data_IF_672834872557
#
_entry.id   IF_672834872557
#
_cell.length_a   1.000
_cell.length_b   1.000
_cell.length_c   1.000
_cell.angle_alpha   90.00
_cell.angle_beta   90.00
_cell.angle_gamma   90.00
#
_symmetry.space_group_name_H-M   'P 1'
#
loop_
_entity.id
_entity.type
_entity.pdbx_description
1 polymer ?
#
# COMPACT_ATOMS: atom_id res chain seq x y z
N UNK A 1 6.37 31.60 29.15
CA UNK A 1 5.89 31.30 28.04
C UNK A 1 5.93 30.02 28.04
N UNK A 2 4.45 29.54 27.61
CA UNK A 2 3.79 27.80 27.38
C UNK A 2 4.24 27.41 26.42
N UNK A 3 5.05 26.61 26.20
CA UNK A 3 5.16 25.66 24.67
C UNK A 3 4.24 24.76 24.71
N UNK A 4 3.36 24.56 23.19
CA UNK A 4 2.09 23.63 23.19
C UNK A 4 2.90 22.43 23.26
N UNK A 5 2.36 21.47 23.58
CA UNK A 5 3.38 19.95 23.83
C UNK A 5 2.50 19.81 22.21
N UNK A 6 3.14 18.95 21.44
CA UNK A 6 2.67 17.88 20.12
C UNK A 6 1.28 16.70 20.89
N UNK A 7 0.32 16.68 21.61
CA UNK A 7 -0.23 15.45 21.93
C UNK A 7 -1.17 15.92 20.55
N UNK A 8 -1.67 14.75 19.41
CA UNK A 8 -2.52 14.49 18.83
C UNK A 8 -2.41 13.09 18.16
N UNK A 9 -2.18 12.15 19.16
CA UNK A 9 -2.54 10.74 18.63
C UNK A 9 -3.76 11.04 18.57
N UNK A 10 -4.36 10.28 17.06
CA UNK A 10 -5.60 10.05 16.68
C UNK A 10 -6.46 9.13 17.20
N UNK A 11 -7.23 8.93 17.60
CA UNK A 11 -7.62 7.86 18.34
C UNK A 11 -7.60 6.43 17.58
N UNK A 12 -7.32 5.35 18.15
CA UNK A 12 -6.80 4.44 17.36
C UNK A 12 -8.27 3.67 16.85
N UNK A 13 -8.13 3.25 15.92
CA UNK A 13 -9.27 2.26 15.36
C UNK A 13 -9.68 1.22 15.92
N UNK A 14 -10.88 0.69 16.64
CA UNK A 14 -10.78 -0.36 17.58
C UNK A 14 -10.06 -1.70 16.64
N UNK A 15 -9.93 -1.75 15.67
CA UNK A 15 -9.00 -2.62 14.96
C UNK A 15 -7.61 -2.36 14.90
N UNK A 16 -6.93 -1.24 15.66
CA UNK A 16 -5.78 -1.39 16.27
C UNK A 16 -5.48 -1.73 18.00
N UNK A 17 -6.58 -1.71 18.03
CA UNK A 17 -6.81 -2.16 19.43
C UNK A 17 -6.85 -3.72 19.37
N UNK A 18 -7.19 -4.81 18.36
CA UNK A 18 -6.97 -5.82 18.30
C UNK A 18 -5.52 -6.57 17.96
N UNK A 19 -4.73 -5.60 17.42
CA UNK A 19 -3.49 -6.12 17.70
C UNK A 19 -2.40 -5.82 18.70
N UNK A 20 -3.57 -5.68 19.56
CA UNK A 20 -2.93 -5.21 20.90
C UNK A 20 -2.05 -5.91 21.26
N UNK A 21 -0.65 -5.39 21.82
CA UNK A 21 0.65 -5.25 22.44
C UNK A 21 1.48 -6.76 22.52
N UNK A 22 2.39 -6.64 22.08
CA UNK A 22 3.64 -7.84 22.63
C UNK A 22 4.35 -8.77 21.44
N UNK A 23 3.11 -9.40 20.70
CA UNK A 23 3.69 -10.53 20.10
C UNK A 23 4.59 -9.40 19.23
N UNK A 24 5.63 -9.19 19.08
CA UNK A 24 7.05 -9.17 18.02
C UNK A 24 7.55 -10.89 17.43
N UNK A 25 6.87 -10.71 16.44
CA UNK A 25 8.13 -11.97 15.38
C UNK A 25 9.78 -11.39 15.48
N UNK A 26 10.36 -12.61 15.27
CA UNK A 26 11.23 -12.79 14.89
C UNK A 26 11.98 -11.47 14.26
N UNK A 27 10.92 -11.55 12.56
CA UNK A 27 10.98 -10.91 11.16
C UNK A 27 10.55 -9.27 11.90
N UNK A 28 9.27 -9.11 13.22
CA UNK A 28 8.95 -7.97 13.23
C UNK A 28 10.22 -6.69 13.37
N UNK A 29 11.02 -7.78 14.91
CA UNK A 29 11.65 -7.09 15.66
C UNK A 29 12.93 -7.16 14.82
N UNK A 30 13.49 -7.77 14.28
CA UNK A 30 14.61 -7.46 13.54
C UNK A 30 13.93 -6.60 12.54
N UNK A 31 12.89 -6.06 11.52
CA UNK A 31 12.64 -4.92 11.16
C UNK A 31 12.99 -3.84 11.53
N UNK A 32 12.38 -3.56 13.16
CA UNK A 32 12.64 -2.41 13.97
C UNK A 32 14.09 -1.95 14.74
N UNK A 33 14.88 -3.23 14.63
CA UNK A 33 16.16 -3.03 14.71
C UNK A 33 17.05 -2.59 13.51
N UNK A 34 16.63 -3.42 12.13
CA UNK A 34 17.12 -2.79 11.12
C UNK A 34 16.37 -0.83 10.81
N UNK A 35 15.32 -0.57 10.98
CA UNK A 35 14.75 0.97 10.74
C UNK A 35 15.55 1.89 11.57
N UNK A 36 15.94 1.30 12.89
CA UNK A 36 16.67 1.78 14.12
C UNK A 36 18.08 2.46 13.80
N UNK A 37 18.85 1.43 13.11
CA UNK A 37 19.89 0.89 12.60
C UNK A 37 20.03 2.64 11.26
N UNK A 38 18.95 1.97 10.84
CA UNK A 38 19.37 2.94 9.16
C UNK A 38 18.81 4.29 9.81
N UNK A 39 18.18 4.86 10.76
CA UNK A 39 18.07 6.09 11.07
C UNK A 39 19.48 6.14 12.04
N UNK A 40 20.42 5.20 13.01
CA UNK A 40 21.51 5.78 13.42
C UNK A 40 22.69 6.00 12.41
N UNK A 41 22.44 5.44 11.52
CA UNK A 41 23.51 5.44 10.40
C UNK A 41 23.14 6.89 9.40
N UNK A 42 22.19 7.90 9.47
CA UNK A 42 22.07 8.74 8.98
C UNK A 42 21.64 7.98 7.40
N UNK A 43 20.84 7.22 6.99
CA UNK A 43 20.28 7.08 5.85
C UNK A 43 19.00 7.67 5.76
N UNK A 44 18.84 8.47 4.53
CA UNK A 44 18.16 9.06 4.17
C UNK A 44 16.47 8.24 3.40
N UNK A 45 16.67 7.15 3.50
CA UNK A 45 15.38 6.51 2.78
C UNK A 45 15.61 5.14 3.49
N UNK A 46 14.57 4.82 4.05
CA UNK A 46 14.06 3.49 4.21
C UNK A 46 12.94 2.58 3.53
N UNK A 47 12.66 1.74 3.51
CA UNK A 47 11.29 0.80 2.54
C UNK A 47 11.29 -0.67 3.41
N UNK A 48 9.59 -0.54 3.65
CA UNK A 48 9.15 -1.52 4.67
C UNK A 48 8.02 -2.29 3.29
N UNK A 49 8.36 -3.44 3.10
CA UNK A 49 7.26 -4.20 2.74
C UNK A 49 7.33 -5.37 3.46
N UNK A 50 5.49 -5.53 3.33
CA UNK A 50 4.82 -6.35 3.54
C UNK A 50 3.37 -7.12 3.18
N UNK A 51 2.83 -8.16 2.81
CA UNK A 51 1.81 -8.64 2.55
C UNK A 51 0.64 -7.94 3.64
N UNK A 52 -0.29 -7.19 3.31
CA UNK A 52 -1.06 -6.41 4.29
C UNK A 52 -0.48 -5.33 4.89
N UNK A 53 -1.83 -4.43 5.34
CA UNK A 53 -1.39 -3.21 5.82
C UNK A 53 -0.94 -3.18 7.31
N UNK A 54 -1.07 -4.16 8.07
CA UNK A 54 -1.08 -4.20 9.55
C UNK A 54 0.30 -4.79 10.16
N UNK A 55 0.94 -5.37 8.93
CA UNK A 55 2.42 -5.89 9.51
C UNK A 55 3.16 -4.49 9.28
N UNK A 56 3.25 -3.85 8.76
CA UNK A 56 4.13 -2.51 8.56
C UNK A 56 3.85 -1.43 8.84
N UNK A 57 2.20 -1.10 9.24
CA UNK A 57 1.76 -0.29 10.28
C UNK A 57 2.12 -0.17 11.63
N UNK A 58 2.14 -1.75 11.81
CA UNK A 58 2.39 -2.05 13.13
C UNK A 58 4.29 -1.79 13.44
N UNK A 59 5.26 -2.11 13.13
CA UNK A 59 6.71 -2.17 12.54
C UNK A 59 6.48 -0.64 12.47
N UNK A 60 6.11 0.11 11.94
CA UNK A 60 6.38 1.87 11.56
C UNK A 60 5.96 2.16 12.81
N UNK A 61 4.85 1.87 13.72
CA UNK A 61 4.48 2.60 15.22
C UNK A 61 5.41 2.45 15.72
N UNK A 62 5.74 0.85 16.09
CA UNK A 62 6.96 0.67 16.94
C UNK A 62 8.15 1.11 16.61
N UNK A 63 8.70 1.32 15.64
CA UNK A 63 10.03 2.67 15.38
C UNK A 63 9.83 3.59 15.82
N UNK A 64 8.54 4.28 15.50
CA UNK A 64 8.04 5.61 15.71
C UNK A 64 8.10 5.58 17.28
N UNK A 65 7.54 5.33 18.33
CA UNK A 65 7.79 5.21 19.03
C UNK A 65 8.52 4.71 20.28
N UNK A 66 9.79 4.33 19.32
CA UNK A 66 10.80 4.13 20.26
C UNK A 66 12.12 5.42 19.93
N UNK A 67 11.53 6.01 18.93
CA UNK A 67 12.13 7.45 18.78
C UNK A 67 11.99 8.38 20.37
N UNK A 68 13.42 9.10 20.53
CA UNK A 68 13.72 10.19 21.22
C UNK A 68 12.29 11.22 21.07
N UNK A 69 11.87 11.54 22.67
CA UNK A 69 10.41 13.08 22.20
C UNK A 69 11.42 14.18 21.43
N UNK A 70 12.54 14.54 21.21
CA UNK A 70 13.56 15.35 20.35
C UNK A 70 13.22 15.30 19.23
N UNK A 71 12.80 14.01 18.46
CA UNK A 71 12.55 14.09 16.87
C UNK A 71 11.64 14.01 16.41
N UNK A 72 11.37 15.19 15.57
CA UNK A 72 10.27 15.37 15.15
C UNK A 72 9.75 14.19 13.98
N UNK A 73 8.53 13.56 13.87
CA UNK A 73 7.89 12.51 13.75
C UNK A 73 6.80 12.51 12.71
N UNK A 74 6.70 12.55 12.04
CA UNK A 74 5.42 12.70 10.44
C UNK A 74 4.95 11.15 10.52
N UNK A 75 3.74 10.96 10.57
CA UNK A 75 2.89 9.92 9.96
C UNK A 75 2.21 9.81 8.81
N UNK A 76 1.73 9.42 7.49
CA UNK A 76 1.00 9.64 6.47
C UNK A 76 0.18 7.77 6.16
N UNK A 77 -0.99 7.69 7.20
CA UNK A 77 -1.16 6.68 6.74
C UNK A 77 -2.33 6.51 5.82
N UNK A 78 -2.89 7.61 5.24
CA UNK A 78 -4.42 7.11 4.10
C UNK A 78 -3.73 8.10 3.21
N UNK A 79 -4.10 7.62 2.14
CA UNK A 79 -3.60 7.85 0.65
C UNK A 79 -4.50 9.59 0.34
N UNK A 80 -2.79 10.45 -0.18
CA UNK A 80 -3.28 12.13 -0.35
C UNK A 80 -3.86 12.00 -1.82
N UNK A 81 -5.13 12.80 -1.92
CA UNK A 81 -5.54 13.13 -3.35
C UNK A 81 -4.78 13.72 -4.28
N UNK A 82 -3.46 14.32 -4.02
CA UNK A 82 -2.55 15.07 -4.55
C UNK A 82 -1.48 15.67 -3.75
N UNK A 83 -0.37 15.83 -4.59
CA UNK A 83 0.87 16.75 -3.78
C UNK A 83 0.94 17.89 -2.87
N UNK A 84 -0.50 18.25 -3.23
CA UNK A 84 -0.37 19.76 -2.18
C UNK A 84 -1.40 19.15 -0.87
N UNK A 85 -2.44 18.38 -1.02
CA UNK A 85 -2.52 17.31 0.06
C UNK A 85 -1.73 16.70 1.35
N UNK A 86 -0.66 15.76 0.19
CA UNK A 86 0.37 15.62 0.99
C UNK A 86 1.40 16.75 1.81
N UNK A 87 1.28 17.49 1.09
CA UNK A 87 2.41 18.85 1.65
C UNK A 87 1.47 19.44 2.96
N UNK A 88 0.21 19.24 2.60
CA UNK A 88 -0.45 20.26 4.17
C UNK A 88 -0.44 19.47 5.22
N UNK A 89 -0.50 18.10 4.44
CA UNK A 89 -0.23 16.91 6.02
C UNK A 89 0.96 16.86 6.62
N UNK A 90 1.50 17.16 5.82
CA UNK A 90 2.77 16.77 6.37
C UNK A 90 3.20 18.27 6.78
N UNK A 91 3.00 19.80 6.72
CA UNK A 91 3.27 20.88 7.07
C UNK A 91 2.56 20.99 7.87
N UNK A 92 0.95 20.69 8.67
CA UNK A 92 0.23 20.48 9.41
C UNK A 92 1.10 19.49 10.27
N UNK A 93 1.15 18.36 10.53
CA UNK A 93 2.14 17.29 11.42
C UNK A 93 2.89 18.18 12.22
N UNK A 94 3.57 19.05 11.72
CA UNK A 94 5.03 19.33 12.52
C UNK A 94 4.43 20.90 12.49
N UNK A 95 3.02 21.21 12.76
CA UNK A 95 2.41 22.54 13.84
C UNK A 95 2.08 23.65 13.02
N UNK A 96 2.56 24.02 11.72
CA UNK A 96 2.02 24.63 11.23
C UNK A 96 0.88 24.86 10.35
N UNK A 97 -0.15 26.08 10.18
CA UNK A 97 -1.49 25.67 9.37
C UNK A 97 -0.90 26.21 7.94
N UNK A 98 -1.47 24.88 7.23
CA UNK A 98 -1.30 25.82 5.94
C UNK A 98 -2.46 26.18 5.29
N UNK A 99 -2.71 27.33 5.64
CA UNK A 99 -3.91 28.22 4.77
C UNK A 99 -3.39 29.09 3.64
N UNK A 100 -3.85 29.01 2.09
CA UNK A 100 -3.87 29.31 1.18
C UNK A 100 -2.51 29.57 0.47
N UNK A 101 -1.74 28.05 0.89
CA UNK A 101 -0.44 27.53 0.47
C UNK A 101 -0.78 27.13 -0.90
N UNK A 102 0.57 27.11 -1.73
CA UNK A 102 0.75 26.53 -3.46
C UNK A 102 1.65 25.68 -2.80
N UNK A 103 2.11 24.79 -3.75
CA UNK A 103 2.84 23.53 -3.15
C UNK A 103 4.25 24.39 -3.21
N UNK A 104 4.71 24.91 -3.47
CA UNK A 104 6.42 25.57 -3.55
C UNK A 104 6.31 26.27 -1.97
N UNK A 105 5.27 27.41 -1.72
CA UNK A 105 4.92 27.66 -0.22
C UNK A 105 5.60 26.67 0.80
N UNK A 106 4.46 25.53 0.86
CA UNK A 106 4.38 24.12 1.53
C UNK A 106 5.80 23.68 1.50
N UNK A 107 6.71 23.65 0.17
CA UNK A 107 7.83 22.81 0.16
C UNK A 107 8.77 24.16 1.15
N UNK A 108 8.80 25.36 0.77
CA UNK A 108 9.79 26.51 1.58
C UNK A 108 9.64 26.07 2.91
N UNK A 109 8.10 25.96 3.87
CA UNK A 109 8.09 25.92 4.91
C UNK A 109 8.53 24.54 5.54
N UNK A 110 8.31 23.50 4.97
CA UNK A 110 9.01 22.29 5.21
C UNK A 110 10.53 22.17 5.18
N UNK A 111 11.13 22.93 3.87
CA UNK A 111 12.47 22.97 4.34
C UNK A 111 13.04 24.15 4.98
N UNK A 112 12.75 24.94 5.63
CA UNK A 112 12.93 25.53 6.78
C UNK A 112 12.52 25.28 7.83
N UNK A 113 11.22 24.26 8.18
CA UNK A 113 11.48 23.38 9.27
C UNK A 113 12.68 22.49 9.91
N UNK A 114 13.13 22.26 8.68
CA UNK A 114 14.19 20.77 8.39
C UNK A 114 15.69 21.68 8.82
N UNK A 115 15.80 22.87 8.36
CA UNK A 115 17.04 23.36 8.56
C UNK A 115 17.24 23.99 9.49
N UNK A 116 15.96 24.42 10.64
CA UNK A 116 15.66 24.62 11.45
C UNK A 116 16.20 23.63 12.93
N UNK A 117 15.64 22.55 12.50
CA UNK A 117 16.16 21.05 13.07
C UNK A 117 17.31 20.88 12.82
N UNK A 118 18.12 21.00 12.11
CA UNK A 118 19.12 20.40 11.77
C UNK A 118 20.22 21.79 12.33
N UNK A 119 19.65 22.76 12.61
CA UNK A 119 20.46 24.02 13.50
C UNK A 119 20.60 23.66 14.69
N UNK A 120 19.71 22.78 15.39
CA UNK A 120 19.72 22.29 16.86
C UNK A 120 19.97 20.97 16.91
N UNK A 121 21.05 20.28 15.74
CA UNK A 121 21.30 18.85 16.04
C UNK A 121 19.80 17.96 16.00
N UNK A 122 18.65 18.21 15.83
CA UNK A 122 17.37 17.17 15.47
C UNK A 122 17.26 17.02 14.02
N UNK A 123 16.92 15.93 14.18
CA UNK A 123 16.27 14.77 13.04
C UNK A 123 14.69 15.08 13.08
N UNK A 124 14.24 14.69 11.49
CA UNK A 124 13.46 14.37 11.33
C UNK A 124 12.91 13.76 10.59
N UNK A 125 11.55 12.65 10.97
CA UNK A 125 11.26 11.39 10.22
C UNK A 125 9.85 11.40 9.78
N UNK A 126 10.02 11.30 8.29
CA UNK A 126 8.58 11.29 7.70
C UNK A 126 7.88 9.53 7.13
N UNK A 127 7.14 9.23 7.68
CA UNK A 127 6.14 8.03 7.63
C UNK A 127 5.23 8.27 6.65
N UNK A 128 5.41 7.67 5.16
CA UNK A 128 4.63 7.55 4.14
C UNK A 128 3.82 6.07 4.34
N UNK A 129 2.40 5.86 4.51
CA UNK A 129 2.27 4.07 4.42
C UNK A 129 1.41 3.93 3.09
N UNK A 130 1.59 2.56 2.59
CA UNK A 130 0.90 2.64 1.54
C UNK A 130 0.54 3.09 0.21
N UNK A 131 1.97 3.45 0.02
CA UNK A 131 2.56 4.53 -1.16
C UNK A 131 1.97 4.14 -2.65
N UNK A 132 1.37 3.11 -3.11
CA UNK A 132 0.85 2.36 -3.69
C UNK A 132 -0.38 2.46 -4.17
N UNK A 133 -1.17 2.76 -2.72
CA UNK A 133 -2.29 3.74 -3.07
C UNK A 133 -2.47 5.17 -3.77
N UNK A 134 -1.65 6.01 -3.33
CA UNK A 134 -1.17 6.95 -4.10
C UNK A 134 -1.29 6.94 -5.35
N UNK A 135 -0.93 8.31 -6.05
CA UNK A 135 -0.98 8.49 -7.55
C UNK A 135 0.27 8.63 -7.63
N UNK A 136 1.07 8.16 -8.88
CA UNK A 136 2.43 8.59 -9.63
C UNK A 136 3.44 9.62 -8.97
N UNK A 137 2.35 10.44 -8.80
CA UNK A 137 3.09 11.91 -8.60
C UNK A 137 3.76 11.55 -6.96
N UNK A 138 2.81 10.79 -6.08
CA UNK A 138 3.97 10.49 -4.93
C UNK A 138 5.63 9.95 -5.21
N UNK A 139 6.29 9.68 -6.23
CA UNK A 139 7.37 9.26 -6.51
C UNK A 139 7.77 9.85 -6.98
N UNK A 140 7.07 11.23 -7.33
CA UNK A 140 8.01 12.79 -7.91
C UNK A 140 8.69 13.17 -6.70
N UNK A 141 7.79 13.01 -5.38
CA UNK A 141 7.88 14.25 -4.18
C UNK A 141 8.62 13.39 -2.97
N UNK A 142 8.87 11.84 -3.13
CA UNK A 142 9.55 10.90 -2.38
C UNK A 142 11.63 11.51 -2.79
N UNK A 143 11.23 10.91 -4.42
CA UNK A 143 12.73 11.50 -4.95
C UNK A 143 12.84 13.15 -4.67
N UNK A 144 12.15 14.18 -4.62
CA UNK A 144 12.61 15.40 -3.90
C UNK A 144 13.08 15.30 -2.37
N UNK A 145 12.18 14.96 -1.81
CA UNK A 145 12.76 14.82 -0.54
C UNK A 145 13.88 14.04 -0.26
N UNK A 146 14.04 12.99 -0.72
CA UNK A 146 15.59 12.82 -0.73
C UNK A 146 16.36 13.24 -1.29
N UNK A 147 16.58 14.03 -2.44
CA UNK A 147 17.50 14.62 -3.20
C UNK A 147 17.81 15.92 -1.91
N UNK A 148 16.55 16.74 -1.27
CA UNK A 148 16.82 17.44 -0.60
C UNK A 148 17.63 17.27 0.86
N UNK A 149 17.46 15.66 1.40
CA UNK A 149 18.59 14.94 2.55
C UNK A 149 19.82 14.85 1.68
N UNK A 150 20.24 14.22 0.47
CA UNK A 150 21.44 14.06 -0.14
C UNK A 150 22.14 15.16 -0.05
N UNK A 151 21.60 16.16 -0.56
CA UNK A 151 22.14 17.73 -1.58
C UNK A 151 22.27 18.37 -0.24
N UNK A 152 21.92 18.31 0.98
CA UNK A 152 21.70 19.32 1.90
C UNK A 152 21.89 19.09 3.12
N UNK A 153 22.00 17.45 3.78
CA UNK A 153 21.74 16.97 4.54
C UNK A 153 21.04 17.78 6.06
N UNK A 154 19.34 17.78 5.86
CA UNK A 154 19.18 18.31 6.83
C UNK A 154 18.66 17.47 7.90
N UNK A 155 18.96 16.78 7.90
CA UNK A 155 18.62 15.91 8.79
C UNK A 155 17.11 14.74 8.95
N UNK A 156 16.74 14.51 7.65
CA UNK A 156 15.07 13.84 7.06
C UNK A 156 15.82 12.42 6.92
N UNK A 157 14.84 11.59 7.51
CA UNK A 157 14.87 9.98 6.68
C UNK A 157 13.15 10.06 6.21
N UNK A 158 13.22 9.93 5.11
CA UNK A 158 12.27 9.20 4.65
C UNK A 158 11.67 7.66 4.93
N UNK A 159 10.48 7.18 5.15
CA UNK A 159 9.99 5.65 5.62
C UNK A 159 9.23 5.77 4.66
N UNK A 160 8.79 4.62 3.63
CA UNK A 160 7.82 4.68 2.91
C UNK A 160 8.01 2.97 2.95
N UNK A 161 6.23 2.30 3.31
CA UNK A 161 5.91 1.55 3.31
C UNK A 161 4.76 0.81 2.11
N UNK A 162 4.84 -0.63 2.22
CA UNK A 162 3.39 -0.89 0.90
C UNK A 162 3.77 -1.99 0.86
N UNK A 163 2.91 -2.90 0.04
CA UNK A 163 2.39 -3.92 -0.36
C UNK A 163 3.65 -4.94 -1.68
N UNK A 164 3.88 -5.64 -1.40
CA UNK A 164 4.75 -6.17 -2.55
C UNK A 164 4.96 -5.58 -3.86
N UNK A 165 4.21 -4.92 -4.42
CA UNK A 165 4.06 -4.12 -5.87
C UNK A 165 4.59 -3.25 -5.62
N UNK A 166 5.39 -2.61 -4.56
CA UNK A 166 6.10 -1.57 -4.03
C UNK A 166 7.40 -1.48 -4.98
N UNK A 167 7.83 -2.68 -4.55
CA UNK A 167 9.16 -3.53 -5.57
C UNK A 167 9.51 -2.97 -7.34
N UNK A 168 7.92 -3.12 -7.47
CA UNK A 168 8.32 -2.58 -9.00
C UNK A 168 8.31 -0.99 -9.07
N UNK A 169 7.52 -0.42 -8.19
CA UNK A 169 7.69 1.47 -8.53
C UNK A 169 9.22 1.46 -7.65
N UNK A 170 9.69 0.61 -7.60
CA UNK A 170 11.29 1.60 -7.15
C UNK A 170 12.51 0.95 -7.61
N UNK A 171 12.09 0.19 -8.88
CA UNK A 171 12.72 0.29 -10.37
C UNK A 171 12.57 1.77 -11.19
N UNK A 172 11.43 1.77 -11.27
CA UNK A 172 11.05 3.46 -11.86
C UNK A 172 11.83 4.31 -11.97
N UNK A 173 12.36 5.26 -13.13
CA UNK A 173 13.41 6.24 -13.33
C UNK A 173 13.48 6.85 -12.30
N UNK A 174 12.16 7.59 -11.75
CA UNK A 174 11.91 8.68 -10.62
C UNK A 174 12.42 8.18 -9.41
N UNK A 175 12.85 6.88 -9.35
CA UNK A 175 13.37 6.46 -7.93
C UNK A 175 14.55 5.42 -7.81
N UNK A 176 14.91 5.30 -9.46
CA UNK A 176 16.15 4.44 -9.51
C UNK A 176 17.65 5.23 -9.07
N UNK A 177 17.46 6.30 -9.27
CA UNK A 177 18.35 7.60 -7.91
C UNK A 177 18.50 7.76 -6.94
N UNK A 178 16.85 7.50 -5.82
CA UNK A 178 16.69 7.41 -4.80
C UNK A 178 17.25 5.79 -4.08
N UNK A 179 16.93 4.85 -4.98
CA UNK A 179 16.92 3.37 -4.61
C UNK A 179 18.61 3.03 -4.00
N UNK A 180 19.25 4.16 -4.85
CA UNK A 180 21.16 4.03 -4.47
C UNK A 180 21.77 5.02 -3.71
N UNK A 181 20.51 5.47 -2.62
CA UNK A 181 20.31 6.11 -1.52
C UNK A 181 19.62 5.48 -0.30
N UNK A 182 18.60 4.36 -1.05
CA UNK A 182 17.73 4.10 0.13
C UNK A 182 18.83 2.93 0.61
N UNK A 183 18.44 3.11 1.97
CA UNK A 183 19.16 2.09 2.89
C UNK A 183 18.68 0.55 2.70
N UNK A 184 18.46 -0.59 3.39
CA UNK A 184 17.88 -1.76 3.02
C UNK A 184 16.81 -1.54 2.67
N UNK A 185 15.86 -2.60 2.17
CA UNK A 185 14.72 -2.53 1.76
C UNK A 185 14.07 -3.92 3.14
N UNK A 186 13.71 -3.37 3.56
CA UNK A 186 12.80 -4.48 4.69
C UNK A 186 11.91 -4.92 4.21
N UNK A 187 11.96 -6.66 4.12
CA UNK A 187 10.86 -7.42 3.88
C UNK A 187 10.09 -8.07 5.09
N UNK A 188 9.52 -7.78 5.34
CA UNK A 188 8.10 -8.65 6.17
C UNK A 188 7.44 -10.01 5.70
N UNK A 189 7.81 -10.86 6.16
CA UNK A 189 7.27 -12.17 6.03
C UNK A 189 5.64 -12.72 6.50
N UNK A 190 5.26 -13.19 5.94
CA UNK A 190 4.23 -13.87 6.88
C UNK A 190 4.27 -14.66 8.07
N UNK A 191 3.40 -14.98 8.72
CA UNK A 191 3.27 -16.02 9.96
C UNK A 191 3.75 -17.06 9.13
N UNK A 192 4.76 -17.83 10.21
CA UNK A 192 5.08 -19.18 10.14
C UNK A 192 4.16 -19.47 11.06
N UNK A 193 3.43 -21.27 10.85
CA UNK A 193 3.07 -22.02 11.68
C UNK A 193 2.62 -21.34 13.22
N UNK A 194 3.78 -22.16 13.37
CA UNK A 194 4.18 -21.34 15.14
C UNK A 194 3.65 -19.88 15.45
N UNK A 195 4.17 -18.63 14.70
CA UNK A 195 4.17 -17.71 14.76
C UNK A 195 2.23 -17.05 14.81
N UNK A 196 1.60 -17.80 13.52
CA UNK A 196 0.01 -17.91 13.37
C UNK A 196 -0.78 -18.76 14.77
N UNK A 197 0.00 -19.97 15.02
CA UNK A 197 -0.87 -19.92 16.46
C UNK A 197 -0.11 -19.13 17.76
N UNK A 198 0.57 -18.76 17.84
CA UNK A 198 1.06 -17.86 18.84
C UNK A 198 0.01 -16.79 18.59
N UNK A 199 -0.06 -16.19 17.71
CA UNK A 199 -0.74 -15.00 17.62
C UNK A 199 -2.32 -15.35 17.69
N UNK A 200 -3.12 -16.70 17.16
CA UNK A 200 -4.48 -16.53 17.95
C UNK A 200 -4.78 -16.94 19.39
N UNK A 201 -3.02 -17.56 19.71
CA UNK A 201 -3.45 -17.61 21.53
C UNK A 201 -3.78 -16.61 22.30
N UNK A 202 -2.67 -15.55 21.51
CA UNK A 202 -3.12 -14.40 22.47
C UNK A 202 -3.67 -13.24 22.53
N UNK A 203 -4.63 -13.68 21.45
CA UNK A 203 -5.97 -12.78 20.99
C UNK A 203 -7.35 -13.81 21.80
N UNK A 204 -6.90 -14.99 22.20
CA UNK A 204 -7.62 -15.46 22.63
C UNK A 204 -7.44 -15.70 24.62
N UNK A 205 -6.36 -15.22 24.34
CA UNK A 205 -6.44 -15.11 26.37
C UNK A 205 -6.28 -13.47 26.32
N UNK A 206 -6.05 -12.94 25.64
CA UNK A 206 -6.52 -11.53 25.63
C UNK A 206 -8.17 -10.68 25.72
N UNK A 207 -9.14 -11.59 24.50
CA UNK A 207 -10.48 -11.51 24.52
C UNK A 207 -11.03 -12.26 25.65
N UNK A 208 -10.92 -13.56 26.00
CA UNK A 208 -11.95 -14.64 27.09
C UNK A 208 -11.54 -14.89 28.17
N UNK A 209 -9.96 -14.50 28.61
CA UNK A 209 -9.43 -15.49 29.57
C UNK A 209 -9.50 -16.68 29.27
N UNK A 210 -9.70 -17.49 28.36
CA UNK A 210 -9.78 -18.71 27.80
C UNK A 210 -8.31 -19.30 27.24
N UNK A 211 -8.24 -20.56 27.26
CA UNK A 211 -6.97 -21.19 26.63
C UNK A 211 -7.48 -21.43 25.46
N UNK A 212 -6.07 -21.54 24.39
CA UNK A 212 -6.15 -21.90 22.72
C UNK A 212 -7.19 -23.04 23.01
N UNK A 213 -6.65 -24.01 23.40
CA UNK A 213 -7.52 -25.44 23.33
C UNK A 213 -8.93 -25.01 23.72
N UNK A 214 -9.38 -24.51 24.60
CA UNK A 214 -11.01 -24.73 24.78
C UNK A 214 -11.79 -23.26 23.51
N UNK A 215 -11.19 -22.61 22.87
CA UNK A 215 -11.52 -21.55 22.11
C UNK A 215 -11.14 -22.45 20.62
N UNK A 216 -10.35 -23.00 20.21
CA UNK A 216 -10.39 -23.47 19.07
C UNK A 216 -9.65 -25.24 19.03
N UNK A 217 -10.06 -25.96 17.78
CA UNK A 217 -9.66 -27.22 17.14
C UNK A 217 -8.47 -27.09 16.88
N UNK A 218 -7.33 -27.85 17.24
CA UNK A 218 -6.07 -27.78 17.00
C UNK A 218 -6.14 -27.79 15.22
N UNK A 219 -6.50 -28.62 14.54
CA UNK A 219 -6.69 -28.66 13.27
C UNK A 219 -7.27 -27.37 12.89
N UNK A 220 -8.46 -26.54 13.19
CA UNK A 220 -8.81 -25.36 12.75
C UNK A 220 -7.82 -24.26 12.19
N UNK A 221 -6.81 -24.39 13.53
CA UNK A 221 -5.33 -23.46 13.35
C UNK A 221 -4.61 -23.36 12.26
N UNK A 222 -4.64 -25.01 12.25
CA UNK A 222 -3.91 -25.29 10.95
C UNK A 222 -4.20 -24.68 9.85
N UNK A 223 -5.85 -25.35 9.54
CA UNK A 223 -6.89 -24.62 8.01
C UNK A 223 -6.40 -23.14 7.87
N UNK A 224 -6.81 -22.58 9.46
CA UNK A 224 -6.52 -21.31 9.15
C UNK A 224 -4.97 -20.26 8.33
N UNK A 225 -3.97 -20.84 9.06
CA UNK A 225 -2.61 -21.31 8.61
C UNK A 225 -2.39 -21.48 7.06
N UNK A 226 -3.25 -22.10 6.67
CA UNK A 226 -3.32 -22.67 5.19
C UNK A 226 -4.23 -21.59 3.86
N UNK A 227 -5.32 -21.53 4.64
CA UNK A 227 -5.97 -20.94 4.10
C UNK A 227 -5.92 -19.23 3.98
N UNK A 228 -4.78 -18.47 4.81
CA UNK A 228 -4.64 -16.93 4.96
C UNK A 228 -2.79 -16.91 4.42
N UNK A 229 -2.46 -18.36 4.61
CA UNK A 229 -0.97 -18.27 3.85
C UNK A 229 0.10 -17.77 5.22
N UNK A 230 -0.34 -17.40 6.24
CA UNK A 230 0.37 -16.63 6.97
C UNK A 230 0.20 -15.17 7.09
N UNK A 231 -0.65 -14.80 5.97
CA UNK A 231 -0.63 -13.37 6.19
C UNK A 231 -1.50 -12.73 7.30
N UNK A 232 -1.53 -11.78 7.79
CA UNK A 232 -1.61 -11.48 9.72
C UNK A 232 -3.29 -10.66 9.33
N UNK A 233 -3.43 -9.55 8.06
CA UNK A 233 -4.50 -9.61 7.71
C UNK A 233 -5.74 -10.49 7.56
N UNK A 234 -5.27 -11.28 7.04
CA UNK A 234 -6.08 -12.31 6.39
C UNK A 234 -6.48 -13.50 8.11
N UNK A 235 -5.40 -13.75 8.53
CA UNK A 235 -5.57 -14.50 9.84
C UNK A 235 -6.24 -13.79 10.74
N UNK A 236 -6.22 -12.39 11.09
CA UNK A 236 -6.83 -11.74 12.03
C UNK A 236 -8.49 -11.66 11.57
N UNK A 237 -8.69 -11.41 10.36
CA UNK A 237 -10.15 -11.26 9.72
C UNK A 237 -10.29 -12.52 9.66
N UNK A 238 -10.09 -13.65 9.72
CA UNK A 238 -10.66 -14.73 9.27
C UNK A 238 -11.04 -15.61 11.00
N UNK A 239 -10.30 -15.66 11.48
CA UNK A 239 -10.13 -15.28 13.30
C UNK A 239 -11.44 -14.36 13.49
N UNK A 240 -11.47 -13.44 13.44
CA UNK A 240 -13.04 -12.55 13.83
C UNK A 240 -13.98 -13.38 13.79
N UNK A 241 -14.44 -13.75 12.21
CA UNK A 241 -15.19 -14.68 11.43
C UNK A 241 -15.91 -16.05 12.34
N UNK A 242 -14.71 -16.57 12.68
CA UNK A 242 -14.82 -17.74 13.00
C UNK A 242 -15.57 -17.44 14.67
N UNK A 243 -14.94 -16.54 15.35
CA UNK A 243 -16.01 -16.07 16.80
C UNK A 243 -16.65 -15.82 16.76
N UNK A 244 -17.27 -14.78 15.72
CA UNK A 244 -18.78 -14.36 15.15
C UNK A 244 -20.14 -15.57 14.62
N UNK A 245 -18.78 -16.34 14.05
CA UNK A 245 -19.97 -18.01 13.73
C UNK A 245 -19.87 -18.94 14.60
N UNK A 246 -19.41 -18.82 15.41
CA UNK A 246 -19.28 -19.76 16.76
C UNK A 246 -20.42 -19.25 17.72
N UNK A 247 -20.05 -18.20 17.88
CA UNK A 247 -21.48 -17.26 18.93
C UNK A 247 -22.43 -17.73 18.40
N UNK A 248 -22.79 -17.36 17.29
CA UNK A 248 -24.02 -17.33 16.24
C UNK A 248 -24.82 -18.59 16.32
N UNK A 249 -23.77 -19.36 16.39
CA UNK A 249 -24.45 -21.03 16.54
C UNK A 249 -24.77 -21.62 17.43
N UNK A 250 -23.60 -20.84 19.00
CA UNK A 250 -23.87 -21.29 20.53
C UNK A 250 -22.87 -22.44 20.21
N UNK A 251 -21.59 -22.19 19.42
CA UNK A 251 -20.70 -23.14 19.88
C UNK A 251 -19.46 -22.30 20.78
N UNK A 252 -18.80 -23.34 21.71
CA UNK A 252 -17.60 -23.00 22.58
C UNK A 252 -16.35 -23.40 21.99
N UNK A 253 -16.44 -24.22 20.49
CA UNK A 253 -14.97 -24.26 20.27
C UNK A 253 -15.25 -24.53 18.46
N UNK A 254 -14.16 -23.51 17.79
CA UNK A 254 -13.82 -23.15 16.50
C UNK A 254 -13.03 -24.22 16.00
N UNK A 255 -14.30 -25.64 15.20
CA UNK A 255 -13.86 -26.54 14.46
C UNK A 255 -13.23 -26.10 13.14
N UNK A 256 -13.00 -27.01 12.36
CA UNK A 256 -12.69 -27.00 10.95
C UNK A 256 -13.50 -26.49 10.03
N UNK A 257 -14.82 -26.71 10.39
CA UNK A 257 -15.72 -26.80 9.19
C UNK A 257 -16.44 -25.10 9.41
N UNK A 258 -16.59 -24.81 10.92
CA UNK A 258 -16.23 -23.18 10.76
C UNK A 258 -15.60 -22.33 10.22
N UNK A 259 -14.07 -22.72 10.45
CA UNK A 259 -13.29 -22.16 9.47
C UNK A 259 -13.75 -22.30 7.97
N UNK A 260 -14.26 -23.05 7.32
CA UNK A 260 -14.84 -23.45 6.19
C UNK A 260 -15.48 -21.94 6.05
N UNK A 261 -16.46 -22.72 6.69
CA UNK A 261 -18.06 -21.93 6.67
C UNK A 261 -17.44 -20.16 7.07
N UNK A 262 -16.72 -20.01 6.95
CA UNK A 262 -16.11 -18.33 7.87
C UNK A 262 -15.31 -18.01 6.44
N UNK A 263 -14.61 -18.59 5.94
CA UNK A 263 -13.44 -18.62 4.68
C UNK A 263 -14.69 -18.56 3.54
N UNK A 264 -15.81 -19.54 3.10
CA UNK A 264 -16.71 -19.41 1.79
C UNK A 264 -17.38 -18.24 2.61
N UNK A 265 -17.91 -17.48 3.54
CA UNK A 265 -18.68 -16.68 3.58
C UNK A 265 -17.82 -14.91 2.70
N UNK A 266 -16.65 -15.00 3.32
CA UNK A 266 -15.72 -13.73 3.11
C UNK A 266 -15.82 -13.74 1.43
N UNK A 267 -15.63 -14.87 0.87
CA UNK A 267 -15.38 -15.19 -0.64
C UNK A 267 -16.13 -14.65 -1.35
N UNK A 268 -17.74 -15.07 -0.69
CA UNK A 268 -18.89 -14.87 -0.83
C UNK A 268 -19.45 -13.02 -1.08
N UNK A 269 -18.93 -12.79 0.41
CA UNK A 269 -19.15 -11.21 0.39
C UNK A 269 -18.31 -10.59 -0.37
N UNK A 270 -16.88 -10.57 -0.32
CA UNK A 270 -15.89 -10.33 -1.74
C UNK A 270 -16.83 -10.06 -2.99
N UNK A 271 -17.51 -11.02 -3.19
CA UNK A 271 -18.29 -10.88 -4.60
C UNK A 271 -19.75 -10.41 -4.61
N UNK A 272 -20.16 -10.24 -3.50
CA UNK A 272 -21.51 -9.75 -3.36
C UNK A 272 -21.65 -8.56 -2.85
N UNK A 273 -20.25 -7.64 -2.68
CA UNK A 273 -19.85 -6.32 -2.44
C UNK A 273 -20.21 -5.85 -3.81
N UNK A 274 -21.55 -5.46 -4.46
CA UNK A 274 -22.14 -4.65 -5.31
C UNK A 274 -20.58 -3.84 -5.52
N UNK A 275 -20.20 -4.22 -6.55
CA UNK A 275 -18.84 -2.64 -6.99
C UNK A 275 -19.70 -1.23 -6.61
N UNK A 276 -19.35 -0.92 -5.60
CA UNK A 276 -20.65 0.31 -5.62
C UNK A 276 -20.50 1.24 -6.64
N UNK A 277 -21.77 1.19 -7.38
CA UNK A 277 -22.44 2.08 -8.36
C UNK A 277 -22.38 3.39 -7.54
N UNK A 278 -22.48 3.63 -5.98
CA UNK A 278 -22.57 4.72 -5.17
C UNK A 278 -21.45 5.39 -4.73
N UNK A 279 -19.91 4.99 -5.33
CA UNK A 279 -18.96 5.57 -4.80
C UNK A 279 -19.80 7.24 -5.37
N UNK A 280 -20.02 8.05 -4.23
CA UNK A 280 -20.43 9.04 -4.72
C UNK A 280 -19.22 10.51 -5.67
N UNK A 281 -19.95 10.13 -6.64
CA UNK A 281 -19.28 11.27 -7.50
C UNK A 281 -18.70 12.45 -6.93
N UNK A 282 -17.66 12.70 -6.84
CA UNK A 282 -16.76 13.69 -6.04
C UNK A 282 -16.87 14.09 -6.85
N UNK A 283 -17.81 15.18 -7.52
CA UNK A 283 -17.55 16.58 -8.75
C UNK A 283 -16.49 17.40 -8.32
N UNK A 284 -15.53 17.17 -8.52
CA UNK A 284 -14.25 18.04 -8.78
C UNK A 284 -14.16 18.89 -9.98
N UNK A 285 -14.77 19.95 -10.19
CA UNK A 285 -14.79 20.68 -11.31
C UNK A 285 -14.72 19.79 -12.50
N UNK A 286 -16.56 19.20 -13.00
CA UNK A 286 -16.83 19.00 -14.25
C UNK A 286 -16.31 17.71 -14.61
N UNK A 287 -15.19 17.11 -14.11
CA UNK A 287 -14.33 16.30 -15.17
C UNK A 287 -15.22 14.60 -14.60
N UNK A 288 -16.26 14.46 -15.41
CA UNK A 288 -16.78 13.18 -14.58
C UNK A 288 -15.36 11.95 -14.93
N UNK A 289 -15.10 11.31 -14.42
CA UNK A 289 -14.25 10.47 -14.34
C UNK A 289 -14.57 9.20 -15.19
N UNK A 290 -14.34 8.88 -16.35
CA UNK A 290 -14.49 7.60 -17.19
C UNK A 290 -13.22 6.36 -16.71
N UNK A 291 -14.06 5.47 -15.89
CA UNK A 291 -13.51 4.04 -15.63
C UNK A 291 -12.93 4.03 -17.54
N UNK A 292 -11.65 3.25 -17.25
CA UNK A 292 -11.25 2.61 -18.60
C UNK A 292 -11.41 1.21 -18.48
N UNK A 293 -10.83 0.39 -19.61
CA UNK A 293 -10.48 -1.03 -19.77
C UNK A 293 -9.05 -1.39 -20.44
N UNK A 294 -8.44 -1.84 -20.14
CA UNK A 294 -7.49 -2.74 -20.89
C UNK A 294 -8.08 -4.12 -21.36
N UNK A 295 -7.82 -4.22 -22.29
CA UNK A 295 -7.92 -5.41 -23.37
C UNK A 295 -6.62 -6.14 -24.04
N UNK A 296 -6.81 -6.79 -23.59
CA UNK A 296 -4.79 -7.78 -23.85
C UNK A 296 -5.06 -8.91 -24.80
N UNK A 297 -4.49 -8.51 -25.93
CA UNK A 297 -4.60 -9.97 -26.90
C UNK A 297 -3.13 -10.66 -27.11
N UNK A 298 -3.09 -11.84 -27.38
CA UNK A 298 -1.86 -12.10 -27.38
C UNK A 298 -2.20 -13.03 -28.57
N UNK A 299 -1.01 -13.24 -29.82
CA UNK A 299 -1.65 -13.22 -31.03
C UNK A 299 -2.58 -13.18 -31.63
N UNK A 300 -3.16 -11.47 -31.36
CA UNK A 300 -4.66 -11.34 -31.80
C UNK A 300 -5.79 -12.23 -31.46
N UNK A 301 -5.64 -13.26 -30.29
CA UNK A 301 -6.47 -13.29 -29.53
C UNK A 301 -6.99 -12.37 -28.21
N UNK A 302 -8.37 -12.65 -27.60
CA UNK A 302 -8.76 -11.95 -26.72
C UNK A 302 -8.42 -13.10 -25.78
N UNK A 303 -7.74 -12.21 -24.43
CA UNK A 303 -6.94 -13.26 -23.22
C UNK A 303 -7.46 -12.86 -22.23
N UNK A 304 -7.31 -11.37 -22.07
CA UNK A 304 -7.82 -11.28 -20.76
C UNK A 304 -8.20 -9.56 -21.01
N UNK A 305 -9.30 -8.81 -20.16
CA UNK A 305 -9.83 -8.21 -19.58
C UNK A 305 -9.53 -7.53 -18.43
N UNK A 306 -8.97 -6.40 -18.23
CA UNK A 306 -8.39 -5.33 -16.96
C UNK A 306 -8.77 -4.41 -17.10
N UNK A 307 -10.30 -3.85 -15.89
CA UNK A 307 -10.65 -2.55 -15.70
C UNK A 307 -9.50 -1.56 -15.17
N UNK A 308 -9.62 -0.24 -15.67
CA UNK A 308 -8.72 0.61 -15.33
C UNK A 308 -9.17 1.44 -13.92
N UNK A 309 -9.24 1.48 -12.71
CA UNK A 309 -9.34 2.37 -11.54
C UNK A 309 -8.44 2.62 -10.98
N UNK A 310 -8.99 3.30 -9.88
CA UNK A 310 -7.83 4.36 -9.30
C UNK A 310 -6.59 2.87 -8.92
N UNK A 311 -5.63 3.03 -8.55
CA UNK A 311 -3.92 2.68 -8.42
C UNK A 311 -3.49 1.92 -9.22
N UNK A 312 -2.72 1.41 -9.40
CA UNK A 312 -1.66 0.88 -9.77
C UNK A 312 -1.69 -0.94 -10.84
N UNK A 313 -1.59 -1.03 -12.70
CA UNK A 313 -1.68 -1.73 -12.74
C UNK A 313 -0.19 -2.73 -13.52
N UNK A 314 0.31 -3.74 -12.55
CA UNK A 314 1.55 -4.10 -13.28
C UNK A 314 1.74 -5.37 -14.35
N UNK A 315 2.44 -5.41 -15.72
CA UNK A 315 1.98 -6.19 -16.44
C UNK A 315 3.43 -6.47 -16.21
N UNK A 316 3.50 -7.85 -17.12
CA UNK A 316 4.76 -8.76 -17.03
C UNK A 316 4.45 -10.05 -16.68
N UNK A 317 5.61 -10.85 -16.90
CA UNK A 317 5.44 -12.58 -17.06
C UNK A 317 5.58 -13.38 -15.35
N UNK A 318 5.99 -12.31 -14.43
CA UNK A 318 5.77 -13.10 -12.69
C UNK A 318 4.50 -12.87 -12.57
N UNK A 319 4.62 -13.89 -11.28
CA UNK A 319 3.55 -14.80 -10.80
C UNK A 319 2.82 -13.12 -10.22
N UNK A 320 3.71 -12.04 -9.58
CA UNK A 320 2.83 -10.97 -9.01
C UNK A 320 2.68 -9.93 -10.25
N UNK A 321 2.16 -9.94 -11.33
CA UNK A 321 1.65 -9.14 -12.02
C UNK A 321 -0.08 -9.76 -12.24
N UNK A 322 -0.13 -8.28 -12.50
CA UNK A 322 -1.75 -8.00 -12.05
C UNK A 322 -2.65 -8.42 -13.65
N UNK A 323 -1.41 -8.00 -14.67
CA UNK A 323 -1.82 -8.54 -15.94
C UNK A 323 -0.57 -9.43 -16.55
N UNK A 324 -0.82 -10.83 -16.70
CA UNK A 324 0.37 -11.68 -16.14
C UNK A 324 0.46 -12.66 -18.04
N UNK A 325 1.58 -12.12 -18.67
CA UNK A 325 1.81 -12.72 -20.18
C UNK A 325 2.54 -13.15 -19.86
N UNK A 326 2.76 -14.57 -19.90
CA UNK A 326 3.68 -16.06 -20.09
C UNK A 326 4.21 -15.56 -21.53
N UNK A 327 4.94 -14.94 -21.70
CA UNK A 327 5.75 -15.19 -23.02
C UNK A 327 7.40 -14.60 -22.78
N UNK A 328 8.34 -15.00 -23.39
CA UNK A 328 9.83 -15.09 -23.40
C UNK A 328 10.23 -13.78 -23.54
N UNK A 329 9.59 -13.27 -24.27
CA UNK A 329 9.72 -11.67 -24.89
C UNK A 329 9.65 -10.98 -24.26
N UNK A 330 8.53 -10.68 -22.94
CA UNK A 330 7.96 -10.05 -21.63
C UNK A 330 9.06 -10.24 -20.01
N UNK A 331 9.38 -9.17 -19.91
CA UNK A 331 10.22 -9.13 -19.01
C UNK A 331 9.06 -9.52 -17.84
N UNK A 332 10.10 -9.90 -16.33
CA UNK A 332 9.09 -10.50 -15.58
C UNK A 332 8.06 -9.28 -14.46
N UNK A 333 8.69 -8.15 -14.58
CA UNK A 333 8.09 -7.16 -14.37
C UNK A 333 8.39 -5.78 -15.72
N UNK A 334 7.44 -5.88 -16.54
CA UNK A 334 7.53 -4.85 -18.26
C UNK A 334 7.55 -3.80 -17.96
N UNK A 335 5.79 -3.75 -17.43
CA UNK A 335 5.35 -2.10 -17.59
C UNK A 335 4.22 -1.75 -16.13
N UNK A 336 4.02 -0.82 -16.11
CA UNK A 336 3.38 0.06 -14.95
C UNK A 336 2.66 0.84 -16.11
N UNK A 337 0.99 0.80 -15.43
CA UNK A 337 -0.27 1.50 -15.84
C UNK A 337 -0.79 1.80 -14.36
N UNK A 338 -0.63 3.55 -14.22
CA UNK A 338 -0.97 4.24 -12.99
C UNK A 338 -2.13 4.95 -13.60
N UNK A 339 -3.50 4.61 -12.84
CA UNK A 339 -4.43 5.50 -13.04
C UNK A 339 -4.82 6.65 -12.11
N UNK A 340 -4.60 7.98 -12.48
CA UNK A 340 -3.74 9.61 -11.68
C UNK A 340 -4.74 10.45 -12.15
N UNK A 341 -5.40 11.43 -11.28
CA UNK A 341 -6.09 12.38 -11.38
C UNK A 341 -5.76 13.25 -12.68
N UNK A 342 -4.66 13.34 -13.39
CA UNK A 342 -3.61 13.97 -15.02
C UNK A 342 -4.51 13.13 -15.47
N UNK A 343 -4.77 11.61 -15.26
CA UNK A 343 -4.61 10.79 -16.46
C UNK A 343 -4.54 8.98 -16.14
N UNK A 344 -4.43 8.64 -17.30
CA UNK A 344 -3.96 7.52 -17.34
C UNK A 344 -2.35 7.24 -17.78
N UNK A 345 -1.12 6.72 -16.84
CA UNK A 345 0.13 6.88 -17.24
C UNK A 345 0.40 5.33 -17.22
N UNK A 346 1.02 5.26 -18.53
CA UNK A 346 1.95 3.96 -19.04
C UNK A 346 3.34 4.36 -18.74
N UNK A 347 3.99 3.37 -17.78
CA UNK A 347 5.67 3.64 -17.70
C UNK A 347 6.35 2.08 -18.07
N UNK A 348 7.31 2.24 -18.61
CA UNK A 348 8.37 1.26 -18.80
C UNK A 348 9.03 0.77 -17.59
N UNK A 349 9.43 -0.82 -17.12
CA UNK A 349 10.09 -0.79 -15.96
C UNK A 349 11.25 -1.59 -16.22
N UNK A 350 12.04 -0.44 -16.92
CA UNK A 350 13.33 -1.47 -17.57
C UNK A 350 13.74 -2.39 -17.87
N UNK A 351 12.79 -2.88 -19.00
CA UNK A 351 12.17 -3.87 -19.42
C UNK A 351 13.27 -4.28 -20.76
N UNK A 352 13.59 -5.47 -21.01
CA UNK A 352 14.34 -5.99 -22.13
C UNK A 352 14.03 -5.54 -22.92
N UNK A 353 13.09 -5.99 -23.77
CA UNK A 353 13.17 -5.48 -25.05
C UNK A 353 11.85 -4.01 -25.67
N UNK A 354 11.82 -3.00 -24.38
CA UNK A 354 11.07 -1.78 -24.36
C UNK A 354 9.41 -1.91 -24.26
N UNK A 355 8.80 -1.31 -23.87
CA UNK A 355 7.48 -0.76 -23.80
C UNK A 355 6.57 0.11 -25.04
N UNK A 356 5.82 -0.06 -26.07
CA UNK A 356 5.79 0.62 -27.41
C UNK A 356 4.57 1.26 -26.88
N UNK A 357 3.73 2.25 -27.43
CA UNK A 357 2.33 2.88 -27.40
C UNK A 357 2.43 3.05 -29.24
N UNK A 358 1.30 2.85 -30.05
CA UNK A 358 1.71 3.03 -31.52
C UNK A 358 2.67 3.02 -32.42
N UNK A 359 3.59 1.72 -31.67
CA UNK A 359 4.71 1.27 -32.53
C UNK A 359 5.97 2.03 -32.26
N UNK A 360 5.84 3.37 -30.93
CA UNK A 360 6.76 4.29 -31.06
C UNK A 360 7.31 3.91 -29.45
N UNK A 361 8.34 3.34 -29.58
CA UNK A 361 9.00 3.34 -27.87
C UNK A 361 9.13 4.29 -26.76
N UNK A 362 8.81 4.13 -25.87
CA UNK A 362 7.86 5.12 -24.32
C UNK A 362 8.56 4.71 -22.99
N UNK A 363 9.40 5.59 -22.49
CA UNK A 363 9.79 5.52 -21.08
C UNK A 363 8.55 5.92 -20.11
N UNK A 364 7.80 6.70 -20.49
CA UNK A 364 6.53 7.10 -20.23
C UNK A 364 5.97 7.92 -21.00
N UNK A 365 4.27 7.22 -20.73
CA UNK A 365 3.29 7.97 -21.76
C UNK A 365 1.98 8.31 -21.45
N UNK A 366 1.39 9.23 -21.27
CA UNK A 366 -0.07 9.51 -20.97
C UNK A 366 -0.95 8.70 -22.14
N UNK A 367 -1.38 7.83 -21.67
CA UNK A 367 -2.59 6.93 -22.01
C UNK A 367 -3.63 7.43 -22.81
N UNK A 368 -3.74 8.37 -24.06
CA UNK A 368 -5.43 8.43 -24.69
C UNK A 368 -6.03 6.88 -25.31
N UNK A 369 -7.16 7.76 -24.72
CA UNK A 369 -8.43 5.67 -25.61
C UNK A 369 -8.07 5.44 -26.55
N UNK A 370 -8.10 4.16 -27.19
CA UNK A 370 -7.83 3.57 -28.25
C UNK A 370 -6.68 3.36 -29.10
N UNK A 371 -5.84 4.34 -28.08
CA UNK A 371 -3.93 3.87 -27.95
C UNK A 371 -3.82 2.03 -27.60
N UNK A 372 -2.84 1.60 -28.63
CA UNK A 372 -2.34 0.59 -28.45
C UNK A 372 -0.83 0.61 -27.87
N UNK A 373 -0.84 -0.53 -26.77
CA UNK A 373 0.04 -0.52 -25.87
C UNK A 373 1.10 -2.01 -26.71
N UNK A 374 2.16 -2.32 -27.03
CA UNK A 374 2.90 -3.15 -27.30
C UNK A 374 4.05 -3.61 -25.95
N UNK A 375 3.75 -5.05 -25.89
CA UNK A 375 4.42 -5.54 -24.55
C UNK A 375 4.99 -6.81 -25.38
N UNK A 376 6.24 -6.53 -25.54
CA UNK A 376 6.94 -7.71 -25.88
C UNK A 376 5.93 -8.44 -27.27
N UNK A 377 5.08 -9.45 -27.71
CA UNK A 377 4.66 -9.83 -28.52
C UNK A 377 2.98 -9.90 -28.15
N UNK A 378 2.83 -9.33 -26.84
CA UNK A 378 1.14 -8.72 -26.69
C UNK A 378 0.84 -7.22 -26.88
N UNK A 379 -0.13 -7.68 -27.29
CA UNK A 379 -0.98 -6.26 -27.78
C UNK A 379 -2.01 -5.88 -26.77
N UNK A 380 -1.81 -4.75 -26.05
CA UNK A 380 -3.01 -3.94 -24.96
C UNK A 380 -3.87 -2.86 -25.49
N UNK A 381 -4.96 -2.69 -26.17
CA UNK A 381 -5.89 -1.90 -26.01
C UNK A 381 -6.01 -0.81 -24.82
N UNK A 382 -6.31 0.36 -24.80
CA UNK A 382 -6.77 1.09 -23.69
C UNK A 382 -7.77 1.59 -24.65
N UNK A 383 -9.06 1.43 -23.72
CA UNK A 383 -10.55 1.90 -24.20
C UNK A 383 -10.94 2.18 -22.70
N UNK A 384 -12.19 3.50 -23.41
CA UNK A 384 -13.02 3.85 -22.29
C UNK A 384 -14.69 3.41 -22.57
N UNK A 385 -15.26 2.94 -21.42
CA UNK A 385 -16.00 2.79 -21.13
C UNK A 385 -17.54 3.81 -21.08
N UNK A 386 -17.91 3.63 -23.03
CA UNK A 386 -19.28 4.46 -22.20
C UNK A 386 -20.20 3.70 -21.67
N UNK A 387 -20.52 3.99 -20.75
CA UNK A 387 -22.06 3.61 -19.61
C UNK A 387 -23.10 3.74 -20.37
N UNK A 388 -23.40 3.20 -21.35
CA UNK A 388 -24.73 3.49 -21.72
C UNK A 388 -25.21 2.24 -21.01
N UNK A 389 -26.87 3.04 -20.28
CA UNK A 389 -27.81 2.07 -19.88
C UNK A 389 -28.02 0.69 -20.43
N UNK A 390 -28.06 -0.39 -19.25
CA UNK A 390 -28.48 -1.75 -19.92
C UNK A 390 -30.05 -1.06 -20.86
N UNK A 391 -30.11 -1.73 -21.52
CA UNK A 391 -31.12 -1.33 -22.50
C UNK A 391 -32.56 -2.13 -21.79
N UNK A 392 -33.28 -1.18 -21.10
CA UNK A 392 -34.54 -2.47 -20.82
C UNK A 392 -35.12 -3.85 -21.30
N UNK A 393 -35.17 -4.81 -21.44
CA UNK A 393 -35.82 -5.12 -22.64
C UNK A 393 -37.43 -4.71 -22.30
N UNK A 394 -38.33 -4.71 -23.58
CA UNK A 394 -39.16 -4.34 -23.84
C UNK A 394 -40.13 -5.68 -23.56
N UNK A 395 -40.51 -5.67 -22.69
CA UNK A 395 -41.36 -7.01 -22.20
C UNK A 395 -42.91 -7.15 -23.42
N UNK A 396 -43.01 -8.14 -24.31
CA UNK A 396 -43.98 -8.74 -25.49
C UNK A 396 -44.95 -9.15 -24.32
#
# INVERSE_FOLDING_TARGET
MHHPQPTTTAPESPSEKAVSSEYLTHCYHSAIERLSSSFDERRPFAIVIGEGQSASRFVIGKFLAGLDEEIASVRITEPCADAADLMRRIVRAIGFEPKDMDVTDLESVLRMFLSFQKGHARRTVICMEEIQDNGWWVLEKIRKLVDWEVEGDLGLMLVVSGQPRLKALLHTRPLSSVSAHAGECILLSPFTMAETTEYIRRRVEGAANASIDQAFHFQAIGLIHELCAGVPDAVSTLVSMCFDLADQAGLDLVSTDVVKQAYESQRTDSIKQPIDADAKTVNLNGWVRRAGRLIVKISGEDVQEKAVRQGHILIGRGNMCDIRIESPTVSRQHALISYTPDGVILADLSSTNGTYVDGHQVNYHTLVPGETIDVGDCRIEYILEDFRQPSVPKAI
#
